data_IF_971267777318
#
_entry.id   IF_971267777318
#
_cell.length_a   1.000
_cell.length_b   1.000
_cell.length_c   1.000
_cell.angle_alpha   90.00
_cell.angle_beta   90.00
_cell.angle_gamma   90.00
#
_symmetry.space_group_name_H-M   'P 1'
#
loop_
_entity.id
_entity.type
_entity.pdbx_description
1 polymer ?
#
# COMPACT_ATOMS: atom_id res chain seq x y z
N UNK A 1 7.60 -19.43 -1.68
CA UNK A 1 6.87 -18.25 -0.98
C UNK A 1 5.40 -17.98 -0.96
N UNK A 2 4.92 -18.59 0.33
CA UNK A 2 3.18 -18.72 0.98
C UNK A 2 3.11 -17.05 1.26
N UNK A 3 1.76 -17.15 1.25
CA UNK A 3 1.26 -15.86 1.77
C UNK A 3 0.15 -16.28 3.10
N UNK A 4 0.50 -15.48 4.20
CA UNK A 4 -0.22 -16.22 5.44
C UNK A 4 -1.44 -15.61 5.51
N UNK A 5 -2.34 -16.04 6.63
CA UNK A 5 -3.80 -15.32 6.63
C UNK A 5 -3.97 -13.89 7.38
N UNK A 6 -2.55 -13.18 7.22
CA UNK A 6 -2.14 -11.89 7.32
C UNK A 6 -1.82 -11.05 6.36
N UNK A 7 -2.03 -12.10 4.95
CA UNK A 7 -1.52 -11.36 3.98
C UNK A 7 -0.10 -11.05 3.56
N UNK A 8 0.62 -11.18 4.99
CA UNK A 8 1.96 -10.93 4.70
C UNK A 8 2.90 -12.46 4.16
N UNK A 9 3.72 -12.07 3.28
CA UNK A 9 4.26 -12.95 2.14
C UNK A 9 5.77 -13.45 3.07
N UNK A 10 5.77 -14.98 3.41
CA UNK A 10 6.73 -15.59 3.90
C UNK A 10 7.70 -16.56 2.71
N UNK A 11 9.12 -16.45 3.46
CA UNK A 11 9.87 -17.01 2.51
C UNK A 11 10.42 -17.84 3.43
N UNK A 12 9.94 -19.14 2.74
CA UNK A 12 10.75 -20.54 3.35
C UNK A 12 12.55 -20.31 2.54
N UNK A 13 13.34 -20.49 3.36
CA UNK A 13 14.55 -20.56 3.54
C UNK A 13 14.90 -22.10 3.86
N UNK A 14 15.56 -22.87 2.88
CA UNK A 14 16.04 -24.77 3.36
C UNK A 14 17.29 -23.95 4.31
N UNK A 15 17.64 -25.04 5.16
CA UNK A 15 18.61 -25.67 5.99
C UNK A 15 20.09 -25.49 4.56
N UNK A 16 20.54 -24.96 4.83
CA UNK A 16 22.38 -25.51 4.68
C UNK A 16 22.56 -26.59 4.06
N UNK A 17 23.37 -27.04 4.00
CA UNK A 17 24.07 -28.16 3.88
C UNK A 17 25.05 -29.09 4.87
N UNK A 18 25.20 -28.10 5.93
CA UNK A 18 25.74 -28.51 7.38
C UNK A 18 24.12 -28.48 8.31
N UNK A 19 22.78 -28.37 7.69
CA UNK A 19 21.88 -28.58 8.50
C UNK A 19 21.71 -26.74 9.33
N UNK A 20 22.65 -26.26 9.25
CA UNK A 20 22.46 -25.05 10.15
C UNK A 20 21.53 -24.16 9.60
N UNK A 21 20.83 -23.25 10.15
CA UNK A 21 19.50 -21.98 9.75
C UNK A 21 20.45 -21.30 8.53
N UNK A 22 19.57 -21.24 8.22
CA UNK A 22 20.19 -20.11 7.10
C UNK A 22 20.54 -18.51 7.16
N UNK A 23 19.69 -18.39 8.42
CA UNK A 23 20.25 -17.14 9.35
C UNK A 23 20.21 -17.73 10.46
N UNK A 24 21.33 -17.16 10.93
CA UNK A 24 21.62 -17.38 13.06
C UNK A 24 20.24 -16.98 13.45
N UNK A 25 19.94 -17.57 14.55
CA UNK A 25 18.51 -17.66 15.28
C UNK A 25 17.26 -17.74 14.58
N UNK A 26 17.22 -18.20 13.45
CA UNK A 26 15.92 -18.60 12.80
C UNK A 26 15.15 -17.37 12.59
N UNK A 27 15.29 -15.67 12.40
CA UNK A 27 14.45 -14.87 12.30
C UNK A 27 13.91 -14.78 10.64
N UNK A 28 12.48 -14.37 10.86
CA UNK A 28 11.64 -14.44 9.90
C UNK A 28 12.23 -12.91 9.49
N UNK A 29 12.85 -12.70 8.11
CA UNK A 29 13.01 -11.43 7.39
C UNK A 29 11.70 -10.91 6.85
N UNK A 30 11.09 -10.04 6.85
CA UNK A 30 10.34 -9.14 6.19
C UNK A 30 10.92 -8.69 5.11
N UNK A 31 10.06 -8.80 3.86
CA UNK A 31 10.94 -8.14 3.01
C UNK A 31 9.51 -6.86 2.30
N UNK A 32 9.93 -5.60 2.54
CA UNK A 32 9.25 -4.56 2.24
C UNK A 32 8.73 -4.73 1.01
N UNK A 33 7.55 -4.94 0.67
CA UNK A 33 6.65 -5.18 -0.49
C UNK A 33 5.81 -3.85 -0.13
N UNK A 34 6.14 -2.82 -1.61
CA UNK A 34 4.90 -1.72 -1.75
C UNK A 34 3.87 -2.22 -1.87
N UNK A 35 2.84 -1.98 -0.75
CA UNK A 35 1.58 -1.71 -1.26
C UNK A 35 0.81 -1.65 -2.56
N UNK A 36 0.23 -1.75 -3.67
CA UNK A 36 -0.41 -1.32 -4.79
C UNK A 36 -1.94 -1.31 -4.44
N UNK A 37 -2.52 -0.91 -5.10
CA UNK A 37 -3.67 0.01 -4.82
C UNK A 37 -5.17 -1.96 -5.08
N UNK A 38 -4.40 -2.94 -5.74
CA UNK A 38 -4.84 -3.98 -5.67
C UNK A 38 -4.77 -4.76 -4.18
N UNK A 39 -3.59 -4.53 -3.91
CA UNK A 39 -3.69 -5.26 -2.23
C UNK A 39 -4.79 -4.44 -1.03
N UNK A 40 -4.83 -3.07 -1.31
CA UNK A 40 -5.35 -2.43 -0.49
C UNK A 40 -7.04 -2.54 -0.79
N UNK A 41 -7.49 -2.79 -2.03
CA UNK A 41 -8.73 -3.00 -2.46
C UNK A 41 -9.03 -4.42 -1.59
N UNK A 42 -8.37 -5.46 -2.20
CA UNK A 42 -8.96 -6.86 -1.44
C UNK A 42 -8.50 -7.01 -0.07
N UNK A 43 -7.86 -6.66 0.53
CA UNK A 43 -6.91 -6.77 2.32
C UNK A 43 -7.43 -5.77 2.98
N UNK A 44 -7.18 -4.72 2.97
CA UNK A 44 -7.58 -3.46 3.62
C UNK A 44 -9.16 -3.05 3.77
N UNK A 45 -9.51 -2.87 2.69
CA UNK A 45 -11.18 -1.95 2.53
C UNK A 45 -12.26 -3.14 3.26
N UNK A 46 -11.95 -4.43 2.99
CA UNK A 46 -12.94 -5.22 3.92
C UNK A 46 -12.58 -5.32 5.46
N UNK A 47 -11.08 -5.06 5.71
CA UNK A 47 -10.60 -5.14 7.12
C UNK A 47 -11.48 -3.65 7.90
N UNK A 48 -11.44 -2.88 7.07
CA UNK A 48 -11.65 -1.05 7.97
C UNK A 48 -13.33 -1.63 7.68
N UNK A 49 -14.42 -2.41 6.79
CA UNK A 49 -15.51 -1.87 6.79
C UNK A 49 -15.93 -2.76 7.80
N UNK A 50 -15.19 -4.33 8.04
CA UNK A 50 -15.32 -5.11 9.20
C UNK A 50 -15.49 -4.20 11.02
N UNK A 51 -13.98 -2.86 10.72
CA UNK A 51 -14.14 -2.36 12.19
C UNK A 51 -15.04 -1.23 12.35
N UNK A 52 -16.17 -1.28 11.48
CA UNK A 52 -17.36 -0.78 11.49
C UNK A 52 -17.49 0.73 10.82
N UNK A 53 -16.04 1.54 10.06
CA UNK A 53 -15.46 2.55 9.81
C UNK A 53 -16.60 2.68 8.75
N UNK A 54 -16.89 4.16 8.26
CA UNK A 54 -17.46 4.39 7.08
C UNK A 54 -16.77 5.67 6.19
N UNK A 55 -15.77 5.65 6.04
CA UNK A 55 -15.23 7.13 5.56
C UNK A 55 -13.14 6.31 5.41
N UNK A 56 -12.67 6.31 4.28
CA UNK A 56 -11.34 6.00 4.03
C UNK A 56 -10.81 7.29 3.67
N UNK A 57 -9.41 7.93 4.25
CA UNK A 57 -8.61 8.91 3.64
C UNK A 57 -7.59 8.26 2.96
N UNK A 58 -7.30 8.89 1.15
CA UNK A 58 -6.24 8.05 0.97
C UNK A 58 -5.71 9.49 0.61
N UNK A 59 -3.69 8.74 0.76
CA UNK A 59 -2.96 10.14 0.75
C UNK A 59 -2.11 9.63 -0.16
N UNK A 60 -1.58 10.88 -0.88
CA UNK A 60 -0.12 10.49 -2.29
C UNK A 60 -0.57 9.95 -3.15
N UNK A 61 -1.86 10.11 -3.77
CA UNK A 61 -2.32 9.90 -4.89
C UNK A 61 -1.79 10.15 -6.02
N UNK A 62 -1.45 11.61 -5.85
CA UNK A 62 -0.80 12.07 -7.12
C UNK A 62 0.49 11.69 -7.38
N UNK A 63 0.85 12.24 -8.59
CA UNK A 63 2.36 11.41 -9.07
C UNK A 63 3.64 12.42 -8.17
N UNK A 64 4.45 12.15 -7.36
CA UNK A 64 5.46 12.31 -6.12
C UNK A 64 6.61 12.00 -6.55
N UNK A 65 8.07 12.46 -6.68
CA UNK A 65 9.31 12.00 -6.94
C UNK A 65 9.64 11.80 -5.73
N UNK A 66 9.32 12.18 -4.78
CA UNK A 66 9.91 11.70 -2.99
C UNK A 66 9.18 11.26 -1.96
N UNK A 67 8.99 9.97 -1.38
CA UNK A 67 8.35 9.20 -1.11
C UNK A 67 8.11 9.47 0.34
N UNK A 68 9.15 9.89 0.67
CA UNK A 68 9.74 10.65 2.34
C UNK A 68 8.69 11.58 2.66
N UNK A 69 8.23 12.41 1.84
CA UNK A 69 7.12 13.78 1.59
C UNK A 69 5.67 12.95 1.90
N UNK A 70 6.00 11.76 1.69
CA UNK A 70 4.03 11.51 1.84
C UNK A 70 2.93 12.17 1.10
N UNK A 71 3.86 12.22 -0.54
CA UNK A 71 2.97 13.11 -1.44
C UNK A 71 2.87 14.22 -1.55
N UNK A 72 3.08 14.85 -0.47
CA UNK A 72 3.08 16.14 -0.91
C UNK A 72 3.82 16.78 -1.88
N UNK A 73 5.01 16.55 -2.01
CA UNK A 73 5.79 17.21 -3.34
C UNK A 73 5.35 16.64 -4.63
N UNK A 74 4.41 17.31 -4.98
CA UNK A 74 3.77 16.71 -6.20
C UNK A 74 4.58 17.50 -7.49
N UNK A 75 4.58 16.43 -8.61
CA UNK A 75 5.53 16.52 -9.66
C UNK A 75 4.63 16.14 -11.06
N UNK A 76 3.06 15.99 -10.71
CA UNK A 76 2.22 15.96 -11.60
C UNK A 76 1.18 15.46 -11.14
N UNK A 77 0.41 16.94 -11.07
CA UNK A 77 -1.53 17.28 -10.25
C UNK A 77 -2.64 16.22 -10.94
N UNK A 78 -2.10 15.82 -12.06
CA UNK A 78 -3.84 15.44 -12.64
C UNK A 78 -3.16 13.57 -12.89
N UNK A 79 -2.18 13.23 -12.62
CA UNK A 79 -1.43 11.64 -12.71
C UNK A 79 -1.36 10.97 -11.74
N UNK A 80 -2.36 10.05 -11.50
CA UNK A 80 -2.00 9.13 -10.12
C UNK A 80 -0.66 8.58 -10.35
N UNK A 81 0.19 8.50 -8.68
CA UNK A 81 1.30 7.89 -9.00
C UNK A 81 1.41 6.57 -9.55
N UNK A 82 2.32 6.08 -10.24
CA UNK A 82 2.19 4.60 -11.11
C UNK A 82 3.50 4.06 -9.95
N UNK A 83 3.70 4.20 -8.92
CA UNK A 83 4.02 3.31 -7.80
C UNK A 83 3.35 2.52 -7.15
N UNK A 84 2.14 2.35 -7.13
CA UNK A 84 1.07 1.97 -6.50
C UNK A 84 0.69 0.84 -7.44
N UNK A 85 0.41 1.01 -8.76
CA UNK A 85 -0.23 0.36 -9.73
C UNK A 85 -0.75 1.27 -10.92
N UNK A 86 -1.38 1.08 -11.91
CA UNK A 86 -2.40 1.41 -12.93
C UNK A 86 -3.49 2.24 -12.50
N UNK A 87 -3.67 3.66 -13.52
CA UNK A 87 -5.13 4.10 -12.89
C UNK A 87 -6.38 3.29 -12.97
N UNK A 88 -6.34 2.08 -13.79
CA UNK A 88 -7.18 1.29 -13.63
C UNK A 88 -7.67 0.73 -12.14
N UNK A 89 -6.77 0.04 -11.64
CA UNK A 89 -5.97 0.00 -10.28
C UNK A 89 -6.72 0.70 -9.09
N UNK A 90 -6.34 1.76 -9.22
CA UNK A 90 -6.91 2.84 -8.59
C UNK A 90 -8.66 3.00 -8.75
N UNK A 91 -9.45 3.43 -9.74
CA UNK A 91 -10.65 3.01 -10.39
C UNK A 91 -11.11 2.11 -9.52
N UNK A 92 -10.77 0.71 -9.73
CA UNK A 92 -11.23 -0.47 -9.18
C UNK A 92 -10.76 -0.10 -7.97
N UNK A 93 -10.10 0.24 -6.81
CA UNK A 93 -10.26 -0.09 -5.90
C UNK A 93 -11.26 1.31 -4.91
N UNK A 94 -11.46 2.51 -5.38
CA UNK A 94 -12.54 3.52 -5.41
C UNK A 94 -14.01 2.83 -5.69
N UNK A 95 -14.36 2.00 -6.93
CA UNK A 95 -15.75 0.94 -6.77
C UNK A 95 -15.64 0.11 -6.02
N UNK A 96 -14.85 -0.39 -5.66
CA UNK A 96 -14.93 -1.60 -4.31
C UNK A 96 -15.39 -0.63 -3.11
N UNK A 97 -14.77 0.62 -3.15
CA UNK A 97 -14.59 1.21 -1.56
C UNK A 97 -16.17 1.35 -1.40
N UNK A 98 -17.14 1.92 -2.53
CA UNK A 98 -18.46 2.51 -2.37
C UNK A 98 -19.08 1.33 -2.68
N UNK A 99 -18.84 0.03 -3.17
CA UNK A 99 -19.79 -1.22 -2.86
C UNK A 99 -19.41 -1.64 -1.42
N UNK A 100 -18.84 -1.23 -0.93
CA UNK A 100 -18.94 -1.58 0.87
C UNK A 100 -19.92 -0.58 1.69
N UNK A 101 -19.95 0.54 1.16
CA UNK A 101 -20.45 1.83 1.60
C UNK A 101 -19.56 2.86 2.15
N UNK A 102 -18.39 2.63 2.24
CA UNK A 102 -17.41 3.49 2.47
C UNK A 102 -17.65 4.44 1.21
N UNK A 103 -17.06 6.38 2.06
CA UNK A 103 -16.64 7.12 1.90
C UNK A 103 -15.37 7.33 1.20
N UNK A 104 -14.76 7.66 0.33
CA UNK A 104 -13.87 7.95 0.14
C UNK A 104 -13.01 9.24 0.08
N UNK A 105 -11.68 9.79 0.97
CA UNK A 105 -11.65 11.28 0.63
C UNK A 105 -10.26 11.04 0.16
N UNK A 106 -9.85 11.96 -0.87
CA UNK A 106 -8.40 12.85 -1.48
C UNK A 106 -7.81 13.25 -1.26
N UNK A 107 -6.52 12.92 -0.34
CA UNK A 107 -6.00 14.23 0.07
C UNK A 107 -5.41 14.89 -1.33
N UNK A 108 -5.57 15.89 -2.06
CA UNK A 108 -5.04 16.63 -3.12
C UNK A 108 -4.58 17.69 -2.20
N UNK A 109 -3.05 17.69 -3.02
CA UNK A 109 -2.23 18.86 -2.34
C UNK A 109 -2.16 19.77 -3.83
N UNK A 110 -2.83 21.23 -3.11
CA UNK A 110 -3.21 22.28 -4.11
C UNK A 110 -2.20 23.44 -3.73
N UNK A 111 -1.12 23.04 -2.67
CA UNK A 111 -0.65 24.42 -2.86
C UNK A 111 0.77 23.40 -1.88
N UNK A 112 1.99 23.56 -2.49
CA UNK A 112 3.36 23.49 -1.92
C UNK A 112 3.67 24.83 -1.53
N UNK A 113 4.50 25.16 -0.47
CA UNK A 113 5.20 26.16 -0.14
C UNK A 113 6.85 25.60 0.04
N UNK A 114 7.40 26.01 -1.43
CA UNK A 114 8.75 26.66 -1.19
C UNK A 114 8.87 28.00 -0.61
N UNK A 115 9.54 27.59 0.92
CA UNK A 115 10.51 28.74 0.93
C UNK A 115 9.66 29.38 2.30
N UNK A 116 10.57 29.34 3.70
CA UNK A 116 10.76 30.20 4.34
C UNK A 116 11.95 29.60 4.80
#
# INVERSE_FOLDING_TARGET
MGRNEFGVWEIFWPNNADISPPIPHGSQVKEPIISTYANFRDDVLPHIKRLGYNAVQIMAIQEHSHYVRFGYHVTNFFAPSSRFGTLYDLKSLIDRAHELGLLVLMDIVHRWIEHV
#
